data_IF_994534365029
#
_entry.id   IF_994534365029
#
_cell.length_a   1.000
_cell.length_b   1.000
_cell.length_c   1.000
_cell.angle_alpha   90.00
_cell.angle_beta   90.00
_cell.angle_gamma   90.00
#
_symmetry.space_group_name_H-M   'P 1'
#
loop_
_entity.id
_entity.type
_entity.pdbx_description
1 polymer ?
#
# COMPACT_ATOMS: atom_id res chain seq x y z
N UNK A 1 15.31 28.79 -15.42
CA UNK A 1 16.40 27.93 -15.78
C UNK A 1 16.15 26.60 -15.52
N UNK A 2 16.02 25.43 -16.56
CA UNK A 2 15.39 24.12 -16.15
C UNK A 2 16.55 23.42 -14.62
N UNK A 3 15.93 23.00 -13.93
CA UNK A 3 16.93 22.62 -13.10
C UNK A 3 18.04 21.46 -13.40
N UNK A 4 19.34 21.57 -12.73
CA UNK A 4 20.01 20.66 -13.49
C UNK A 4 19.95 19.30 -13.60
N UNK A 5 20.09 17.82 -14.52
CA UNK A 5 19.84 16.97 -14.58
C UNK A 5 20.36 16.16 -13.45
N UNK A 6 20.16 14.83 -12.84
CA UNK A 6 21.01 14.13 -12.45
C UNK A 6 21.06 12.83 -13.33
N UNK A 7 22.39 12.35 -12.99
CA UNK A 7 22.50 11.21 -14.15
C UNK A 7 21.51 10.21 -13.75
N UNK A 8 21.10 9.31 -15.02
CA UNK A 8 20.48 8.24 -14.77
C UNK A 8 20.82 7.24 -14.29
N UNK A 9 22.09 6.90 -13.68
CA UNK A 9 22.37 5.33 -12.61
C UNK A 9 22.30 5.82 -11.50
N UNK A 10 21.70 6.52 -10.47
CA UNK A 10 20.82 6.58 -9.26
C UNK A 10 19.86 5.60 -9.01
N UNK A 11 20.57 5.00 -7.90
CA UNK A 11 19.17 3.78 -7.31
C UNK A 11 19.06 3.64 -5.95
N UNK A 12 17.72 3.16 -5.99
CA UNK A 12 17.22 3.17 -4.62
C UNK A 12 16.29 2.24 -4.37
N UNK A 13 16.28 1.46 -3.31
CA UNK A 13 16.72 -0.20 -3.12
C UNK A 13 17.30 -1.09 -3.77
N UNK A 14 18.43 -0.78 -4.01
CA UNK A 14 19.31 -1.87 -4.62
C UNK A 14 19.11 -3.29 -3.98
N UNK A 15 19.46 -3.55 -2.82
CA UNK A 15 19.57 -4.39 -1.85
C UNK A 15 18.36 -4.50 -0.78
N UNK A 16 18.03 -5.38 -0.05
CA UNK A 16 16.46 -5.17 0.68
C UNK A 16 16.72 -4.51 1.83
N UNK A 17 18.49 -4.42 2.52
CA UNK A 17 18.77 -3.77 3.47
C UNK A 17 18.70 -2.11 3.43
N UNK A 18 18.74 -1.95 1.98
CA UNK A 18 18.60 -0.43 2.05
C UNK A 18 17.16 0.33 1.97
N UNK A 19 16.30 -0.63 1.82
CA UNK A 19 15.13 0.14 2.81
C UNK A 19 14.49 -0.63 4.15
N UNK A 20 14.52 0.38 4.90
CA UNK A 20 14.05 -0.06 6.44
C UNK A 20 12.68 1.08 6.57
N UNK A 21 11.36 0.14 7.08
CA UNK A 21 10.44 0.36 7.26
C UNK A 21 9.97 0.52 8.85
N UNK A 22 10.30 1.35 9.86
CA UNK A 22 9.68 1.28 11.42
C UNK A 22 8.50 2.30 11.52
N UNK A 23 7.43 1.41 12.41
CA UNK A 23 6.45 1.92 12.57
C UNK A 23 6.42 2.96 13.73
N UNK A 24 5.11 3.80 13.59
CA UNK A 24 5.58 5.21 15.00
C UNK A 24 4.27 5.02 15.64
N UNK A 25 4.55 5.29 17.15
CA UNK A 25 3.24 4.89 17.66
C UNK A 25 3.08 6.07 18.63
N UNK A 26 1.69 5.95 18.36
CA UNK A 26 1.10 7.59 19.66
C UNK A 26 1.57 7.40 20.92
N UNK A 27 1.73 5.93 21.87
CA UNK A 27 1.81 5.66 23.07
C UNK A 27 3.26 6.00 23.75
N UNK A 28 3.25 6.19 24.55
CA UNK A 28 4.61 6.04 25.37
C UNK A 28 4.37 5.07 26.36
N UNK A 29 5.81 4.51 26.63
CA UNK A 29 5.61 2.83 28.02
C UNK A 29 5.92 3.96 28.64
N UNK A 30 5.80 2.91 29.62
CA UNK A 30 5.80 3.00 31.35
C UNK A 30 6.55 2.05 31.73
N UNK A 31 7.37 2.47 32.91
CA UNK A 31 7.96 1.31 33.93
C UNK A 31 7.62 0.56 34.16
N UNK A 32 6.24 0.08 34.39
CA UNK A 32 5.94 -1.06 34.94
C UNK A 32 3.93 -0.68 34.41
N UNK A 33 3.77 -2.59 33.92
CA UNK A 33 2.51 -2.39 33.19
C UNK A 33 1.99 -3.95 32.76
N UNK A 34 0.42 -4.49 32.80
CA UNK A 34 0.41 -5.69 32.46
C UNK A 34 0.47 -6.09 30.92
N UNK A 35 1.25 -5.08 30.38
CA UNK A 35 1.27 -5.26 28.77
C UNK A 35 2.71 -5.09 28.62
N UNK A 36 3.98 -5.89 28.47
CA UNK A 36 5.28 -5.43 27.58
C UNK A 36 5.25 -5.23 26.18
N UNK A 37 5.80 -4.27 25.86
CA UNK A 37 5.61 -3.26 24.49
C UNK A 37 7.19 -3.75 24.07
N UNK A 38 6.94 -4.30 23.11
CA UNK A 38 8.72 -4.54 22.31
C UNK A 38 8.84 -3.67 20.82
N UNK A 39 10.26 -3.88 20.36
CA UNK A 39 10.05 -3.19 19.49
C UNK A 39 10.81 -4.34 18.36
N UNK A 40 10.39 -4.84 17.49
CA UNK A 40 10.27 -6.33 17.05
C UNK A 40 11.11 -5.72 15.25
N UNK A 41 12.50 -6.23 15.45
CA UNK A 41 13.08 -6.55 13.85
C UNK A 41 12.54 -7.61 13.20
N UNK A 42 11.75 -7.83 12.17
CA UNK A 42 11.43 -8.73 11.62
C UNK A 42 12.31 -9.01 10.61
N UNK A 43 12.67 -10.25 9.79
CA UNK A 43 13.90 -10.04 8.34
C UNK A 43 13.25 -11.84 8.01
N UNK A 44 12.36 -11.24 6.60
CA UNK A 44 11.62 -12.09 5.50
C UNK A 44 11.00 -13.17 6.12
N UNK A 45 10.38 -12.91 7.15
CA UNK A 45 8.50 -13.79 7.88
C UNK A 45 7.67 -12.42 7.81
N UNK A 46 6.54 -13.19 7.91
CA UNK A 46 5.25 -12.46 8.38
C UNK A 46 5.13 -12.27 9.34
N UNK A 47 4.14 -10.61 9.74
CA UNK A 47 4.03 -10.81 11.30
C UNK A 47 3.13 -12.08 12.15
N UNK A 48 2.26 -12.76 11.31
CA UNK A 48 1.97 -14.15 12.04
C UNK A 48 3.45 -15.06 12.64
N UNK A 49 3.92 -15.26 11.66
CA UNK A 49 5.06 -16.09 11.69
C UNK A 49 5.79 -15.35 12.73
N UNK A 50 6.49 -13.79 13.02
CA UNK A 50 6.98 -13.18 13.83
C UNK A 50 6.19 -13.67 15.26
N UNK A 51 5.27 -13.12 15.38
CA UNK A 51 3.92 -13.81 16.74
C UNK A 51 4.50 -15.07 17.16
N UNK A 52 4.21 -15.68 16.47
CA UNK A 52 5.01 -17.28 16.64
C UNK A 52 5.78 -17.77 17.42
N UNK A 53 7.14 -17.05 16.40
CA UNK A 53 8.46 -17.13 17.09
C UNK A 53 8.75 -16.42 18.59
N UNK A 54 8.11 -14.88 18.67
CA UNK A 54 8.24 -14.49 19.69
C UNK A 54 7.61 -15.28 21.28
N UNK A 55 6.24 -15.99 20.64
CA UNK A 55 5.66 -17.05 21.26
C UNK A 55 5.97 -17.91 22.00
N UNK A 56 7.04 -18.52 20.74
CA UNK A 56 7.49 -19.75 22.17
C UNK A 56 9.44 -19.17 22.87
N UNK A 57 9.63 -18.25 21.99
CA UNK A 57 10.80 -17.31 23.17
C UNK A 57 10.42 -17.44 24.52
N UNK A 58 9.44 -16.37 24.67
CA UNK A 58 8.64 -15.64 25.50
C UNK A 58 7.97 -16.61 26.67
N UNK A 59 7.86 -18.21 25.95
CA UNK A 59 6.74 -19.28 26.77
C UNK A 59 5.67 -18.67 26.96
N UNK A 60 4.79 -18.10 26.16
CA UNK A 60 3.32 -17.56 25.97
C UNK A 60 2.40 -17.85 25.32
N UNK A 61 1.70 -17.84 25.07
CA UNK A 61 0.47 -18.22 24.00
C UNK A 61 0.49 -17.44 23.02
N UNK A 62 -0.11 -17.46 21.56
CA UNK A 62 0.28 -16.62 20.19
C UNK A 62 -0.62 -15.79 20.89
N UNK A 63 -1.86 -15.89 21.35
CA UNK A 63 -2.83 -14.68 21.66
C UNK A 63 -2.68 -13.73 22.53
N UNK A 64 -1.55 -13.87 23.26
CA UNK A 64 -0.92 -13.21 24.17
C UNK A 64 -0.18 -11.88 23.60
N UNK A 65 0.11 -12.26 22.26
CA UNK A 65 1.15 -11.31 21.57
C UNK A 65 0.40 -10.63 20.30
N UNK A 66 0.52 -9.40 20.59
CA UNK A 66 -0.73 -8.33 19.80
C UNK A 66 0.42 -7.67 19.50
N UNK A 67 -0.04 -8.21 17.59
CA UNK A 67 0.68 -6.54 16.51
C UNK A 67 -0.67 -5.90 16.13
N UNK A 68 -0.67 -4.31 15.78
CA UNK A 68 -1.50 -3.63 15.87
C UNK A 68 -2.17 -3.72 14.49
N UNK A 69 -1.03 -4.10 13.72
CA UNK A 69 -1.38 -4.27 11.92
C UNK A 69 -0.49 -5.59 11.51
N UNK A 70 -1.17 -6.31 10.84
CA UNK A 70 -0.46 -7.48 9.89
C UNK A 70 0.33 -7.00 8.72
N UNK A 71 1.61 -7.28 8.84
CA UNK A 71 2.36 -7.05 7.36
C UNK A 71 2.94 -8.25 7.08
N UNK A 72 2.63 -8.07 5.51
CA UNK A 72 3.59 -9.38 4.32
C UNK A 72 4.84 -9.55 4.48
N UNK A 73 5.11 -10.69 4.42
CA UNK A 73 6.91 -11.40 3.96
C UNK A 73 7.78 -10.13 3.45
N UNK A 74 8.48 -9.52 3.87
CA UNK A 74 9.62 -8.29 3.69
C UNK A 74 10.76 -8.33 3.79
N UNK A 75 11.38 -7.66 3.22
CA UNK A 75 13.21 -7.97 3.52
C UNK A 75 13.49 -7.63 4.82
N UNK A 76 13.31 -6.46 5.50
CA UNK A 76 13.42 -6.23 6.78
C UNK A 76 12.11 -5.38 7.17
N UNK A 77 11.35 -5.30 8.10
CA UNK A 77 10.93 -4.23 8.81
C UNK A 77 10.99 -4.39 10.35
N UNK A 78 10.75 -2.94 10.93
CA UNK A 78 10.23 -2.95 12.31
C UNK A 78 9.17 -2.57 12.92
N UNK A 79 8.35 -3.74 13.56
CA UNK A 79 7.03 -3.27 13.82
C UNK A 79 6.93 -3.50 15.09
N UNK A 80 5.94 -2.69 16.26
CA UNK A 80 5.61 -3.17 17.66
C UNK A 80 4.79 -4.02 18.49
N UNK A 81 5.09 -4.41 18.65
CA UNK A 81 3.99 -5.98 19.65
C UNK A 81 4.11 -5.52 21.22
N UNK A 82 2.91 -5.27 21.80
CA UNK A 82 2.11 -5.94 23.02
C UNK A 82 2.45 -7.45 23.33
N UNK A 83 2.79 -7.86 24.67
CA UNK A 83 2.98 -9.40 25.20
C UNK A 83 1.87 -8.92 26.64
N UNK A 84 0.94 -9.67 26.69
CA UNK A 84 0.48 -9.88 27.59
C UNK A 84 1.19 -10.65 28.77
N UNK A 85 1.55 -9.99 30.14
CA UNK A 85 2.32 -10.53 31.16
C UNK A 85 1.59 -11.71 31.56
N UNK A 86 1.93 -13.05 31.86
CA UNK A 86 1.37 -14.40 32.48
C UNK A 86 2.82 -14.90 33.49
N UNK A 87 4.04 -14.43 33.43
CA UNK A 87 5.52 -14.79 33.80
C UNK A 87 6.58 -13.88 33.86
N UNK A 88 7.53 -14.21 34.96
CA UNK A 88 8.60 -12.73 35.19
C UNK A 88 9.76 -13.77 34.89
N UNK A 89 10.66 -13.56 34.80
CA UNK A 89 10.98 -12.41 34.03
C UNK A 89 10.71 -12.21 32.80
N UNK A 90 10.58 -10.59 32.17
CA UNK A 90 10.42 -11.03 30.81
C UNK A 90 12.04 -10.30 30.37
N UNK A 91 12.24 -11.08 28.94
CA UNK A 91 13.42 -10.66 28.51
C UNK A 91 13.22 -9.05 28.18
N UNK A 92 14.68 -8.55 28.62
CA UNK A 92 14.96 -6.90 28.14
C UNK A 92 15.22 -7.48 26.15
N UNK A 93 16.06 -8.24 26.01
CA UNK A 93 16.46 -8.54 24.60
C UNK A 93 15.83 -9.57 23.89
N UNK A 94 15.30 -9.86 22.81
CA UNK A 94 15.45 -11.67 22.67
C UNK A 94 16.03 -11.94 21.40
N UNK A 95 17.08 -12.46 20.76
CA UNK A 95 17.64 -12.66 18.98
C UNK A 95 17.21 -13.83 19.17
N UNK A 96 16.72 -14.18 17.62
CA UNK A 96 16.44 -15.30 16.77
C UNK A 96 16.98 -15.26 15.69
N UNK A 97 17.02 -15.93 14.86
CA UNK A 97 17.57 -16.08 13.31
C UNK A 97 16.72 -15.13 12.63
N UNK A 98 15.65 -15.05 12.63
CA UNK A 98 15.22 -14.14 11.58
C UNK A 98 14.04 -12.91 12.13
N UNK A 99 14.53 -12.91 13.50
CA UNK A 99 13.70 -11.97 14.54
C UNK A 99 14.55 -11.27 15.55
N UNK A 100 14.77 -9.94 15.69
CA UNK A 100 15.66 -9.39 17.23
C UNK A 100 14.13 -8.79 17.54
N UNK A 101 14.23 -8.85 19.21
CA UNK A 101 13.14 -7.70 19.87
C UNK A 101 13.66 -7.34 21.18
N UNK A 102 13.19 -5.76 21.07
CA UNK A 102 13.26 -4.83 22.65
C UNK A 102 12.93 -4.58 23.44
N UNK A 103 12.69 -5.10 24.09
CA UNK A 103 11.74 -4.33 25.61
C UNK A 103 11.76 -2.58 25.65
N UNK A 104 10.67 -2.18 24.85
CA UNK A 104 10.63 -0.59 24.97
C UNK A 104 10.10 0.50 26.39
N UNK A 105 9.50 -0.99 27.68
CA UNK A 105 8.31 -0.58 28.62
C UNK A 105 7.61 -1.12 28.55
N UNK A 106 6.21 -0.70 28.72
CA UNK A 106 4.90 -1.10 29.69
C UNK A 106 3.91 -0.82 28.86
N UNK A 107 2.78 -1.10 28.95
CA UNK A 107 1.33 -0.46 28.92
C UNK A 107 0.20 -1.44 29.77
N UNK A 108 -0.62 -0.19 29.47
CA UNK A 108 -1.89 -0.45 30.48
C UNK A 108 -3.16 -1.57 29.63
N UNK A 109 -2.66 -1.18 28.11
CA UNK A 109 -3.68 -2.68 27.28
C UNK A 109 -3.03 -2.43 26.13
N UNK A 110 -3.13 -3.56 25.17
CA UNK A 110 -3.08 -4.21 24.15
C UNK A 110 -2.45 -3.10 23.11
N UNK A 111 -1.52 -3.47 21.80
CA UNK A 111 -1.50 -1.80 21.17
C UNK A 111 -2.85 -2.59 20.22
N UNK A 112 -3.03 -1.79 19.58
CA UNK A 112 -4.35 -1.56 18.72
C UNK A 112 -3.98 -0.98 17.55
N UNK A 113 -4.55 -1.13 16.40
CA UNK A 113 -4.23 -0.18 15.03
C UNK A 113 -4.34 1.70 14.89
N UNK A 114 -5.16 2.08 15.73
CA UNK A 114 -5.52 3.84 16.31
C UNK A 114 -4.24 3.40 17.05
N UNK A 115 -3.49 3.12 17.79
CA UNK A 115 -1.56 3.47 18.12
C UNK A 115 -0.96 3.65 17.00
N UNK A 116 -1.19 3.58 16.26
CA UNK A 116 -0.10 3.86 14.95
C UNK A 116 -0.23 5.07 14.27
N UNK A 117 0.95 6.05 14.24
CA UNK A 117 0.29 7.20 13.87
C UNK A 117 1.41 7.32 12.49
N UNK A 118 1.69 6.34 11.74
CA UNK A 118 3.03 6.22 10.90
C UNK A 118 4.07 5.54 10.82
N UNK A 119 4.99 5.39 9.75
CA UNK A 119 6.26 4.88 9.48
C UNK A 119 7.11 5.97 9.03
N UNK A 120 8.29 5.38 9.70
CA UNK A 120 9.72 5.78 9.68
C UNK A 120 10.53 5.04 8.30
N UNK A 121 11.09 5.96 7.55
CA UNK A 121 11.34 5.20 6.29
C UNK A 121 12.72 5.63 6.58
N UNK A 122 13.82 4.71 6.22
CA UNK A 122 15.18 4.81 5.83
C UNK A 122 15.87 4.46 4.45
N UNK A 123 16.37 4.89 3.91
CA UNK A 123 16.47 4.29 2.45
C UNK A 123 17.85 4.73 2.06
N UNK A 124 18.38 4.20 1.47
CA UNK A 124 19.85 3.89 0.99
C UNK A 124 19.81 4.75 -0.46
N UNK A 125 20.25 5.48 -1.09
CA UNK A 125 19.97 5.94 -2.34
C UNK A 125 21.67 5.66 -3.03
N UNK A 126 21.55 5.35 -4.27
CA UNK A 126 23.11 4.82 -4.21
C UNK A 126 23.81 4.92 -6.07
N UNK A 127 24.57 4.62 -6.75
CA UNK A 127 25.29 4.95 -7.32
C UNK A 127 25.25 6.23 -7.89
N UNK A 128 25.72 7.25 -6.75
CA UNK A 128 25.79 8.82 -7.04
C UNK A 128 26.98 8.88 -7.36
N UNK A 129 27.05 9.86 -8.49
CA UNK A 129 28.55 10.41 -8.87
C UNK A 129 28.87 11.22 -8.18
N UNK A 130 30.09 11.59 -7.92
CA UNK A 130 30.23 12.27 -6.72
C UNK A 130 30.34 14.33 -7.13
N UNK A 131 29.81 14.41 -7.82
CA UNK A 131 29.32 15.44 -7.96
C UNK A 131 27.96 15.78 -8.12
N UNK A 132 26.92 15.03 -8.14
CA UNK A 132 26.17 14.72 -8.20
C UNK A 132 25.14 14.45 -6.56
N UNK A 133 26.46 14.46 -5.80
CA UNK A 133 25.76 14.38 -4.47
C UNK A 133 25.13 15.21 -3.34
N UNK A 134 25.54 16.73 -4.09
CA UNK A 134 24.84 17.89 -3.30
C UNK A 134 23.27 18.23 -4.11
N UNK A 135 23.28 17.82 -5.12
CA UNK A 135 22.38 18.02 -5.94
C UNK A 135 21.10 17.27 -5.45
N UNK A 136 21.35 15.59 -5.32
CA UNK A 136 20.44 14.95 -4.97
C UNK A 136 19.87 15.00 -3.11
N UNK A 137 20.56 15.69 -2.44
CA UNK A 137 20.71 15.67 -1.19
C UNK A 137 19.83 17.19 -1.28
N UNK A 138 20.05 18.08 -1.91
CA UNK A 138 18.80 19.46 -2.17
C UNK A 138 17.59 18.76 -2.31
N UNK A 139 17.60 18.36 -3.29
CA UNK A 139 16.50 17.61 -4.20
C UNK A 139 15.29 16.71 -3.15
N UNK A 140 15.74 15.95 -2.55
CA UNK A 140 15.24 15.53 -1.48
C UNK A 140 14.73 15.99 -0.16
N UNK A 141 15.63 17.64 0.21
CA UNK A 141 15.35 18.06 1.24
C UNK A 141 14.17 19.16 0.91
N UNK A 142 14.06 19.45 -0.13
CA UNK A 142 13.07 19.83 -0.82
C UNK A 142 11.86 19.42 -1.21
N UNK A 143 11.81 18.20 -1.87
CA UNK A 143 10.39 17.46 -1.91
C UNK A 143 10.36 17.21 -0.23
N UNK A 144 10.96 16.86 0.43
CA UNK A 144 10.46 16.46 1.80
C UNK A 144 9.98 17.56 2.92
N UNK A 145 10.23 18.72 2.12
CA UNK A 145 9.38 20.49 3.24
C UNK A 145 8.10 20.68 2.17
N UNK A 146 8.29 20.61 0.94
CA UNK A 146 7.12 20.77 0.03
C UNK A 146 5.97 19.73 0.04
N UNK A 147 6.51 18.49 0.43
CA UNK A 147 5.66 17.52 0.03
C UNK A 147 5.37 16.86 -1.48
N UNK A 148 4.25 16.34 -1.40
CA UNK A 148 3.93 15.39 -2.83
C UNK A 148 2.48 14.92 -3.26
N UNK A 149 1.88 14.65 -4.31
CA UNK A 149 0.37 14.09 -4.04
C UNK A 149 0.57 12.66 -3.59
N UNK A 150 -0.93 12.86 -2.36
CA UNK A 150 -0.69 11.29 -1.49
C UNK A 150 -1.85 10.39 -2.49
N UNK A 151 -1.37 10.28 -3.56
CA UNK A 151 -2.09 9.14 -4.43
C UNK A 151 -2.15 7.62 -3.81
N UNK A 152 -3.04 6.83 -4.23
CA UNK A 152 -2.70 5.50 -3.95
C UNK A 152 -1.84 4.79 -4.26
N UNK A 153 -1.07 3.45 -4.21
CA UNK A 153 0.32 2.92 -5.63
C UNK A 153 -0.04 1.60 -5.41
N UNK A 154 0.37 1.17 -6.44
CA UNK A 154 0.29 -0.27 -6.97
C UNK A 154 -0.17 -1.22 -5.76
N UNK A 155 0.65 -1.30 -4.79
CA UNK A 155 0.55 -2.08 -3.82
C UNK A 155 -1.08 -1.90 -3.23
N UNK A 156 -2.05 -0.84 -3.50
CA UNK A 156 -3.40 -1.03 -3.18
C UNK A 156 -4.62 -1.30 -4.78
N UNK A 157 -3.75 -2.10 -5.46
CA UNK A 157 -4.20 -2.54 -7.09
C UNK A 157 -4.19 -4.08 -7.83
N UNK A 158 -3.52 -4.63 -6.61
CA UNK A 158 -2.92 -5.88 -6.41
C UNK A 158 -4.04 -6.53 -7.43
N UNK A 159 -5.64 -6.76 -7.14
CA UNK A 159 -6.09 -7.02 -8.52
C UNK A 159 -6.12 -6.60 -9.72
N UNK A 160 -6.10 -5.14 -9.71
CA UNK A 160 -6.05 -4.87 -11.42
C UNK A 160 -5.53 -6.19 -12.19
N UNK A 161 -5.72 -6.67 -13.75
CA UNK A 161 -5.48 -7.19 -14.46
C UNK A 161 -5.19 -6.23 -15.92
N UNK A 162 -4.26 -6.34 -16.79
CA UNK A 162 -4.39 -5.90 -17.66
C UNK A 162 -5.18 -6.58 -18.90
N UNK A 163 -5.84 -7.83 -18.50
CA UNK A 163 -7.31 -8.18 -19.48
C UNK A 163 -8.31 -7.72 -18.98
N UNK A 164 -8.50 -7.91 -17.63
CA UNK A 164 -9.66 -8.02 -17.41
C UNK A 164 -10.20 -6.25 -16.72
N UNK A 165 -9.20 -5.13 -16.58
CA UNK A 165 -9.23 -4.16 -15.88
C UNK A 165 -9.26 -4.24 -14.48
N UNK A 166 -10.36 -3.41 -13.58
CA UNK A 166 -10.84 -3.69 -12.08
C UNK A 166 -11.91 -4.33 -12.01
N UNK A 167 -11.59 -5.61 -11.17
CA UNK A 167 -13.03 -6.44 -11.05
C UNK A 167 -14.14 -5.82 -9.79
N UNK A 168 -13.67 -4.55 -9.23
CA UNK A 168 -14.33 -3.55 -8.39
C UNK A 168 -15.28 -2.78 -9.15
N UNK A 169 -14.93 -2.14 -10.77
CA UNK A 169 -15.97 -1.77 -11.62
C UNK A 169 -16.86 -2.46 -12.03
N UNK A 170 -16.42 -3.66 -12.63
CA UNK A 170 -17.57 -5.42 -12.99
C UNK A 170 -18.41 -5.37 -11.80
N UNK A 171 -18.34 -5.24 -10.69
CA UNK A 171 -19.08 -5.51 -9.27
C UNK A 171 -20.08 -4.39 -9.16
N UNK A 172 -19.34 -3.04 -9.74
CA UNK A 172 -20.63 -2.05 -9.43
C UNK A 172 -21.34 -2.19 -10.66
N UNK A 173 -20.97 -2.34 -12.33
CA UNK A 173 -21.93 -2.51 -13.38
C UNK A 173 -23.02 -3.37 -13.30
N UNK A 174 -22.65 -4.22 -12.13
CA UNK A 174 -23.26 -5.86 -11.91
C UNK A 174 -22.92 -6.38 -13.38
N UNK A 175 -22.10 -6.50 -13.80
CA UNK A 175 -21.50 -7.57 -14.78
C UNK A 175 -21.36 -9.23 -13.95
N UNK A 176 -21.53 -9.71 -13.64
CA UNK A 176 -21.63 -10.81 -12.70
C UNK A 176 -20.84 -11.93 -12.89
N UNK A 177 -20.87 -12.45 -14.36
CA UNK A 177 -20.14 -13.67 -15.31
C UNK A 177 -19.19 -12.87 -15.26
N UNK A 178 -18.91 -11.46 -15.05
CA UNK A 178 -17.18 -11.01 -15.86
C UNK A 178 -16.50 -11.00 -14.16
N UNK A 179 -17.28 -10.74 -13.21
CA UNK A 179 -16.85 -10.90 -11.66
C UNK A 179 -16.38 -12.45 -11.37
N UNK A 180 -17.08 -13.05 -11.92
CA UNK A 180 -16.63 -14.76 -11.48
C UNK A 180 -15.63 -15.07 -12.26
N UNK A 181 -15.20 -14.70 -13.72
CA UNK A 181 -14.48 -14.56 -14.69
C UNK A 181 -13.03 -14.25 -13.85
N UNK A 182 -13.39 -13.04 -13.18
CA UNK A 182 -12.10 -12.46 -11.92
C UNK A 182 -11.66 -13.39 -11.28
N UNK A 183 -12.67 -13.42 -10.69
CA UNK A 183 -12.62 -14.71 -9.59
C UNK A 183 -11.55 -15.99 -9.95
N UNK A 184 -12.39 -16.54 -10.66
CA UNK A 184 -12.39 -18.14 -10.85
C UNK A 184 -11.04 -18.53 -12.18
N UNK A 185 -11.03 -17.24 -12.97
CA UNK A 185 -9.77 -17.59 -13.87
C UNK A 185 -8.93 -16.59 -14.57
N UNK A 186 -9.20 -15.82 -13.50
CA UNK A 186 -7.78 -14.58 -13.99
C UNK A 186 -6.74 -14.70 -12.65
N UNK A 187 -5.41 -14.75 -12.96
CA UNK A 187 -4.11 -14.71 -11.84
C UNK A 187 -4.10 -13.31 -11.77
N UNK A 188 -3.96 -13.38 -10.35
CA UNK A 188 -4.14 -12.43 -9.24
C UNK A 188 -2.66 -12.24 -8.71
N UNK A 189 -2.33 -11.20 -8.42
CA UNK A 189 -1.04 -10.68 -7.33
C UNK A 189 -1.30 -11.52 -6.16
N UNK A 190 -0.11 -12.50 -5.82
CA UNK A 190 0.05 -13.78 -4.63
C UNK A 190 -1.09 -14.71 -4.62
N UNK A 191 -1.63 -14.98 -5.57
CA UNK A 191 -2.28 -16.47 -6.00
C UNK A 191 -1.27 -17.18 -5.16
N UNK A 192 -1.37 -18.47 -4.73
CA UNK A 192 -0.50 -19.35 -4.40
C UNK A 192 -0.95 -20.78 -5.51
N UNK A 193 0.19 -21.34 -5.86
CA UNK A 193 0.06 -22.45 -6.70
C UNK A 193 -0.52 -23.16 -7.34
N UNK A 194 -1.33 -23.71 -6.05
CA UNK A 194 -2.81 -24.56 -6.52
C UNK A 194 -3.65 -23.67 -6.87
N UNK A 195 -4.13 -22.21 -6.95
CA UNK A 195 -4.93 -21.08 -7.39
C UNK A 195 -4.54 -21.05 -8.86
N UNK A 196 -3.41 -20.80 -9.22
CA UNK A 196 -3.17 -20.55 -10.29
C UNK A 196 -3.09 -21.58 -11.35
N UNK A 197 -3.08 -22.74 -10.92
CA UNK A 197 -3.20 -23.85 -11.57
C UNK A 197 -4.86 -23.88 -11.96
N UNK A 198 -5.95 -24.07 -11.02
CA UNK A 198 -7.07 -23.65 -10.95
C UNK A 198 -7.52 -22.87 -12.14
N UNK A 199 -7.44 -21.52 -11.73
CA UNK A 199 -7.52 -20.30 -12.68
C UNK A 199 -7.33 -20.54 -14.01
N UNK A 200 -5.82 -21.47 -14.68
CA UNK A 200 -5.67 -21.59 -15.88
C UNK A 200 -6.61 -22.67 -16.39
N UNK A 201 -7.27 -23.73 -15.70
CA UNK A 201 -7.75 -25.07 -16.04
C UNK A 201 -9.50 -24.19 -16.10
N UNK A 202 -9.93 -23.04 -15.48
CA UNK A 202 -10.61 -22.70 -15.95
C UNK A 202 -10.88 -21.71 -17.00
N UNK A 203 -10.10 -21.13 -17.44
CA UNK A 203 -9.64 -20.35 -18.63
C UNK A 203 -10.15 -21.33 -19.85
N UNK A 204 -9.58 -22.56 -19.79
CA UNK A 204 -9.83 -23.03 -20.81
C UNK A 204 -11.37 -24.23 -21.05
N UNK A 205 -11.80 -24.47 -19.73
CA UNK A 205 -12.79 -25.01 -19.65
C UNK A 205 -14.01 -24.25 -18.71
N UNK A 206 -14.67 -22.61 -19.42
CA UNK A 206 -15.21 -22.00 -18.63
C UNK A 206 -16.51 -22.46 -18.80
N UNK A 207 -17.66 -22.42 -17.76
CA UNK A 207 -18.71 -22.87 -17.44
C UNK A 207 -18.77 -24.93 -17.40
N UNK A 208 -17.79 -25.44 -17.29
CA UNK A 208 -17.35 -27.04 -16.85
C UNK A 208 -17.55 -26.90 -15.41
N UNK A 209 -18.31 -26.85 -14.88
CA UNK A 209 -18.24 -26.42 -13.68
C UNK A 209 -18.04 -28.08 -12.54
N UNK A 210 -18.39 -29.14 -12.94
CA UNK A 210 -18.34 -30.17 -12.16
C UNK A 210 -16.34 -30.31 -12.47
N UNK A 211 -16.16 -30.16 -13.87
CA UNK A 211 -14.64 -30.49 -13.87
C UNK A 211 -14.07 -29.80 -13.09
N UNK A 212 -14.13 -28.38 -13.39
CA UNK A 212 -13.50 -27.32 -11.90
C UNK A 212 -13.42 -27.64 -10.84
N UNK A 213 -14.65 -27.80 -10.19
CA UNK A 213 -14.80 -28.44 -8.99
C UNK A 213 -14.19 -29.59 -8.52
N UNK A 214 -13.77 -30.58 -9.09
CA UNK A 214 -13.06 -31.50 -9.17
C UNK A 214 -11.75 -31.46 -8.63
N UNK A 215 -11.43 -30.20 -9.84
CA UNK A 215 -9.88 -30.14 -9.55
C UNK A 215 -9.64 -28.98 -8.41
N UNK A 216 -10.70 -27.91 -7.60
CA UNK A 216 -10.77 -27.20 -6.80
C UNK A 216 -10.21 -27.28 -5.79
N UNK A 217 -8.95 -26.38 -5.58
CA UNK A 217 -8.57 -26.98 -3.99
C UNK A 217 -9.74 -26.85 -2.91
N UNK A 218 -9.64 -27.48 -1.84
CA UNK A 218 -10.50 -26.65 -0.66
C UNK A 218 -10.25 -25.32 -0.31
N UNK A 219 -11.30 -24.60 0.10
CA UNK A 219 -11.91 -22.62 0.54
C UNK A 219 -13.28 -22.37 -0.64
N UNK A 220 -12.80 -21.31 -0.82
CA UNK A 220 -13.89 -20.47 -0.94
C UNK A 220 -14.60 -20.83 -2.60
N UNK A 221 -13.51 -21.05 -3.46
CA UNK A 221 -13.28 -21.06 -4.51
C UNK A 221 -14.13 -22.50 -5.33
N UNK A 222 -13.87 -23.89 -4.55
CA UNK A 222 -14.80 -24.66 -4.31
C UNK A 222 -16.06 -24.22 -3.52
N UNK A 223 -16.18 -23.85 -2.70
CA UNK A 223 -18.02 -23.60 -1.95
C UNK A 223 -18.36 -22.89 -3.56
N UNK A 224 -18.06 -21.81 -4.13
CA UNK A 224 -18.53 -21.03 -5.17
C UNK A 224 -18.70 -21.88 -6.56
N UNK A 225 -18.38 -22.75 -7.25
CA UNK A 225 -17.97 -23.42 -7.93
C UNK A 225 -18.97 -24.83 -7.52
N UNK A 226 -19.03 -25.14 -6.62
CA UNK A 226 -20.28 -26.30 -6.17
C UNK A 226 -21.53 -25.45 -6.03
N UNK A 227 -21.72 -24.40 -5.65
CA UNK A 227 -22.98 -23.77 -5.97
C UNK A 227 -23.05 -24.13 -7.88
N UNK A 228 -21.97 -23.49 -8.60
CA UNK A 228 -22.32 -23.53 -9.70
C UNK A 228 -22.85 -24.60 -10.22
N UNK A 229 -22.74 -25.78 -9.89
CA UNK A 229 -22.98 -26.81 -9.81
C UNK A 229 -24.12 -27.31 -10.30
N UNK A 230 -24.92 -26.79 -8.88
CA UNK A 230 -26.44 -26.97 -9.03
C UNK A 230 -27.45 -25.73 -9.88
N UNK A 231 -26.84 -24.31 -9.63
CA UNK A 231 -27.27 -23.10 -10.34
C UNK A 231 -26.26 -22.78 -10.97
N UNK A 232 -26.40 -23.41 -12.70
CA UNK A 232 -25.03 -23.07 -13.11
C UNK A 232 -24.90 -21.52 -14.20
N UNK A 233 -26.15 -20.81 -14.32
CA UNK A 233 -26.34 -19.64 -14.70
C UNK A 233 -26.84 -18.37 -13.56
N UNK A 234 -26.92 -19.04 -12.19
CA UNK A 234 -27.16 -17.74 -11.25
C UNK A 234 -25.73 -17.14 -10.62
N UNK A 235 -25.21 -16.54 -11.61
CA UNK A 235 -23.81 -15.67 -11.69
C UNK A 235 -23.81 -14.79 -10.30
N UNK A 236 -25.24 -13.99 -10.44
CA UNK A 236 -25.40 -12.82 -9.04
C UNK A 236 -25.39 -13.76 -7.68
N UNK A 237 -26.12 -14.92 -7.22
CA UNK A 237 -25.83 -15.30 -6.04
C UNK A 237 -24.82 -16.00 -6.36
N UNK A 238 -23.81 -16.10 -6.86
CA UNK A 238 -22.69 -17.02 -6.94
C UNK A 238 -21.41 -15.67 -6.28
N UNK A 239 -21.46 -14.67 -7.02
CA UNK A 239 -20.53 -13.63 -6.68
C UNK A 239 -20.83 -13.40 -5.05
N UNK A 240 -21.92 -13.27 -4.43
CA UNK A 240 -22.60 -13.20 -3.28
C UNK A 240 -21.52 -14.21 -2.25
N UNK A 241 -21.69 -15.46 -2.90
CA UNK A 241 -20.87 -16.63 -2.22
C UNK A 241 -18.85 -15.93 -1.88
N UNK A 242 -18.76 -15.39 -2.89
CA UNK A 242 -17.12 -14.74 -2.54
C UNK A 242 -17.27 -13.94 -0.81
N UNK A 243 -16.19 -14.41 -0.56
CA UNK A 243 -15.74 -13.57 0.69
C UNK A 243 -15.52 -12.44 0.56
N UNK A 244 -16.69 -11.81 1.78
CA UNK A 244 -16.88 -10.27 1.72
C UNK A 244 -15.19 -9.23 1.72
N UNK A 245 -14.67 -10.11 2.64
CA UNK A 245 -13.14 -9.67 2.03
C UNK A 245 -12.43 -8.96 1.00
N UNK A 246 -12.69 -10.23 -0.30
CA UNK A 246 -12.30 -10.57 -1.39
C UNK A 246 -12.93 -9.35 -2.05
N UNK A 247 -14.22 -8.99 -2.15
CA UNK A 247 -15.47 -7.93 -2.87
C UNK A 247 -14.83 -6.92 -2.02
N UNK A 248 -14.40 -6.70 -0.99
CA UNK A 248 -14.20 -5.10 -0.14
C UNK A 248 -12.54 -4.66 -1.29
N UNK A 249 -12.16 -5.84 -1.18
CA UNK A 249 -10.65 -5.31 -1.54
C UNK A 249 -10.56 -4.89 -3.15
N UNK A 250 -11.31 -5.98 -3.95
CA UNK A 250 -11.74 -4.88 -5.15
C UNK A 250 -12.91 -3.83 -5.21
N UNK A 251 -13.79 -3.48 -4.36
CA UNK A 251 -14.47 -2.25 -4.83
C UNK A 251 -13.43 -1.04 -4.09
N UNK A 252 -12.33 -1.36 -2.93
CA UNK A 252 -11.77 -0.63 -2.38
C UNK A 252 -10.49 0.12 -3.18
N UNK A 253 -10.49 -1.19 -4.32
CA UNK A 253 -9.23 -0.84 -5.43
C UNK A 253 -9.62 -0.19 -6.45
N UNK A 254 -10.54 -0.27 -6.78
CA UNK A 254 -10.94 0.72 -7.59
C UNK A 254 -11.62 2.33 -7.06
N UNK A 255 -12.36 2.35 -6.10
CA UNK A 255 -12.73 3.42 -5.86
C UNK A 255 -11.62 4.22 -5.52
N UNK A 256 -10.09 3.67 -4.68
CA UNK A 256 -8.58 4.39 -4.88
C UNK A 256 -8.02 4.91 -6.31
N UNK A 257 -8.70 3.84 -7.28
CA UNK A 257 -8.39 4.26 -8.68
C UNK A 257 -9.00 5.36 -9.29
N UNK A 258 -10.42 5.69 -8.86
CA UNK A 258 -11.51 6.96 -9.31
C UNK A 258 -10.51 7.81 -8.12
N UNK A 259 -10.67 7.60 -7.07
CA UNK A 259 -9.63 8.72 -6.25
C UNK A 259 -8.53 9.39 -7.01
N UNK A 260 -7.96 8.67 -7.34
CA UNK A 260 -6.46 9.01 -8.01
C UNK A 260 -6.58 9.54 -9.59
N UNK A 261 -7.64 9.16 -10.25
CA UNK A 261 -8.06 9.98 -11.54
C UNK A 261 -8.85 11.65 -11.06
N UNK A 262 -9.87 11.61 -10.14
CA UNK A 262 -10.04 12.86 -9.45
C UNK A 262 -9.13 13.85 -8.84
N UNK A 263 -7.52 13.49 -8.59
CA UNK A 263 -7.06 13.83 -7.63
C UNK A 263 -5.72 14.41 -8.40
N UNK A 264 -5.55 13.43 -10.02
CA UNK A 264 -4.79 13.92 -10.92
C UNK A 264 -5.77 15.22 -11.70
N UNK A 265 -6.71 14.97 -12.05
CA UNK A 265 -7.60 16.05 -12.84
C UNK A 265 -7.33 17.27 -11.77
N UNK A 266 -7.53 17.54 -10.58
CA UNK A 266 -7.31 18.71 -9.86
C UNK A 266 -6.45 19.16 -9.93
N UNK A 267 -5.02 18.59 -9.73
CA UNK A 267 -3.79 18.79 -9.85
C UNK A 267 -2.96 19.19 -11.72
N UNK A 268 -3.76 18.41 -12.64
CA UNK A 268 -3.91 19.40 -13.29
C UNK A 268 -4.08 20.52 -13.89
N UNK A 269 -5.25 20.66 -13.23
CA UNK A 269 -6.00 22.47 -13.00
C UNK A 269 -4.98 23.33 -12.06
N UNK A 270 -4.39 22.79 -11.10
CA UNK A 270 -3.81 23.53 -10.07
C UNK A 270 -2.30 23.86 -10.31
N UNK A 271 -1.57 23.15 -10.77
CA UNK A 271 -0.20 22.94 -10.81
C UNK A 271 0.07 24.02 -12.81
N UNK A 272 0.85 25.06 -12.30
CA UNK A 272 1.58 25.79 -13.36
C UNK A 272 2.77 24.82 -14.16
N UNK A 273 3.24 24.28 -13.82
CA UNK A 273 4.38 23.28 -13.76
C UNK A 273 3.97 21.51 -14.01
N UNK A 274 4.13 20.78 -14.58
CA UNK A 274 3.60 19.09 -14.18
C UNK A 274 4.52 18.56 -14.97
N UNK A 275 4.79 17.23 -14.15
CA UNK A 275 5.28 15.92 -14.94
C UNK A 275 4.14 14.65 -14.77
N UNK A 276 4.61 13.52 -15.63
CA UNK A 276 3.64 12.54 -15.62
C UNK A 276 4.19 11.51 -15.18
N UNK A 277 4.02 10.67 -14.05
CA UNK A 277 4.20 9.32 -14.50
C UNK A 277 3.41 8.32 -14.87
N UNK A 278 4.03 7.55 -15.33
CA UNK A 278 3.22 5.96 -16.11
C UNK A 278 3.04 5.26 -14.99
N UNK A 279 1.31 4.71 -15.01
CA UNK A 279 0.58 3.75 -14.00
C UNK A 279 0.33 1.99 -15.45
N UNK A 280 0.02 0.72 -14.76
CA UNK A 280 -0.42 0.70 -15.74
C UNK A 280 -1.52 0.55 -15.85
N UNK A 281 -2.45 1.33 -15.48
CA UNK A 281 -3.88 2.11 -15.60
C UNK A 281 -4.08 2.82 -16.08
N UNK A 282 -2.69 3.89 -16.34
CA UNK A 282 -3.24 5.13 -16.92
C UNK A 282 -1.85 6.09 -15.94
N UNK A 283 -1.94 7.63 -16.28
CA UNK A 283 -0.95 8.52 -16.02
C UNK A 283 -1.18 9.23 -14.36
N UNK A 284 -0.61 9.41 -13.49
CA UNK A 284 -0.33 10.03 -12.93
C UNK A 284 0.11 12.06 -12.96
N UNK A 285 -0.54 12.78 -11.95
CA UNK A 285 0.05 14.10 -12.45
C UNK A 285 0.78 14.39 -11.02
N UNK A 286 2.01 14.99 -11.27
CA UNK A 286 2.95 15.49 -10.14
C UNK A 286 3.32 16.86 -10.61
N UNK A 287 3.77 17.54 -9.78
CA UNK A 287 4.51 19.13 -10.19
C UNK A 287 5.68 19.00 -10.61
N UNK A 288 6.25 19.77 -10.95
CA UNK A 288 7.98 19.59 -10.93
C UNK A 288 7.99 20.79 -9.77
N UNK A 289 9.19 20.69 -8.89
CA UNK A 289 9.78 21.29 -8.08
C UNK A 289 10.70 22.61 -8.64
N UNK A 290 11.05 23.81 -7.69
CA UNK A 290 9.98 24.20 -6.52
C UNK A 290 8.67 24.69 -7.14
N UNK A 291 7.32 24.13 -5.86
CA UNK A 291 6.33 24.90 -5.88
C UNK A 291 6.59 26.57 -5.35
N UNK A 292 5.36 26.96 -6.22
CA UNK A 292 5.16 28.48 -5.39
C UNK A 292 4.23 28.07 -4.19
N UNK A 293 4.69 29.51 -3.23
CA UNK A 293 3.80 29.27 -1.86
C UNK A 293 2.33 29.14 -1.63
N UNK A 294 2.03 29.99 -2.36
CA UNK A 294 0.45 29.86 -2.52
C UNK A 294 0.04 28.88 -3.33
N UNK A 295 0.67 28.12 -4.06
CA UNK A 295 -0.28 26.89 -4.58
C UNK A 295 0.47 25.89 -3.69
N UNK A 296 1.17 25.86 -3.06
CA UNK A 296 1.45 24.49 -1.97
C UNK A 296 0.77 24.69 -0.71
N UNK A 297 0.03 26.25 -0.62
CA UNK A 297 -0.47 25.97 1.00
C UNK A 297 -1.95 25.76 0.41
N UNK A 298 -2.77 25.78 -0.96
CA UNK A 298 -3.37 25.95 -1.75
C UNK A 298 -3.79 23.93 -1.66
N UNK A 299 -2.84 23.13 -2.01
CA UNK A 299 -2.56 21.96 -1.95
C UNK A 299 -2.77 21.15 -0.75
N UNK A 300 -1.79 21.80 -0.04
CA UNK A 300 -2.03 21.27 1.50
C UNK A 300 -3.30 20.94 2.32
N UNK A 301 -4.11 22.45 1.75
CA UNK A 301 -5.61 22.35 2.48
C UNK A 301 -6.68 22.16 1.82
N UNK A 302 -6.51 20.97 0.57
CA UNK A 302 -7.08 20.46 0.26
C UNK A 302 -7.71 19.14 0.34
N UNK A 303 -8.88 18.15 0.76
CA UNK A 303 -9.11 17.02 1.14
C UNK A 303 -10.31 16.58 0.00
N UNK A 304 -9.49 15.37 -0.26
CA UNK A 304 -10.64 14.96 -1.67
C UNK A 304 -11.58 13.72 -0.90
N UNK A 305 -12.97 13.72 -1.01
CA UNK A 305 -13.67 12.55 -0.26
C UNK A 305 -13.53 11.42 -1.66
N UNK A 306 -13.67 9.70 -0.74
CA UNK A 306 -13.72 9.40 -1.01
C UNK A 306 -14.49 9.01 -2.29
N UNK A 307 -14.53 8.44 -3.22
CA UNK A 307 -15.58 7.96 -4.45
C UNK A 307 -16.96 7.44 -4.09
N UNK A 308 -17.69 7.95 -3.79
CA UNK A 308 -19.15 7.42 -2.87
C UNK A 308 -20.38 7.92 -3.92
N UNK A 309 -21.47 7.04 -3.41
CA UNK A 309 -22.80 6.91 -3.90
C UNK A 309 -23.30 8.52 -3.64
N UNK A 310 -22.90 9.18 -2.78
CA UNK A 310 -23.39 10.52 -1.95
C UNK A 310 -21.91 11.36 -1.39
N UNK A 311 -21.31 12.01 -2.47
CA UNK A 311 -19.44 12.76 -2.04
C UNK A 311 -20.28 13.83 -1.65
N UNK A 312 -19.70 14.52 -0.53
CA UNK A 312 -19.84 15.93 -0.10
C UNK A 312 -18.51 16.45 -0.60
N UNK A 313 -18.89 16.78 -1.77
CA UNK A 313 -18.05 17.95 -2.56
C UNK A 313 -18.94 18.81 -3.63
N UNK A 314 -17.39 20.07 -3.55
CA UNK A 314 -18.19 21.51 -3.95
C UNK A 314 -17.04 22.10 -5.17
N UNK A 315 -17.24 22.74 -5.44
CA UNK A 315 -16.42 23.89 -6.86
C UNK A 315 -15.69 22.37 -7.78
N UNK A 316 -14.48 22.79 -7.61
CA UNK A 316 -13.56 22.60 -8.44
C UNK A 316 -13.66 20.79 -8.34
N UNK A 317 -13.67 19.88 -7.20
CA UNK A 317 -13.56 18.62 -6.46
C UNK A 317 -14.80 17.82 -7.14
N UNK A 318 -15.88 18.78 -6.67
CA UNK A 318 -17.30 17.81 -7.46
C UNK A 318 -16.82 18.35 -9.32
N UNK A 319 -16.72 18.94 -10.03
CA UNK A 319 -16.05 19.23 -11.33
C UNK A 319 -15.59 17.84 -11.66
N UNK A 320 -14.77 17.52 -11.29
CA UNK A 320 -13.52 16.64 -11.49
C UNK A 320 -13.96 15.28 -10.93
N UNK A 321 -14.63 15.06 -10.04
CA UNK A 321 -15.94 13.91 -9.71
C UNK A 321 -16.67 13.20 -11.21
N UNK A 322 -17.53 14.71 -11.26
CA UNK A 322 -18.66 14.17 -12.34
C UNK A 322 -17.57 14.17 -13.59
N UNK A 323 -16.64 14.51 -14.01
CA UNK A 323 -15.99 14.19 -15.46
C UNK A 323 -14.95 12.99 -15.03
N UNK A 324 -14.28 12.49 -13.99
CA UNK A 324 -14.01 11.16 -13.93
C UNK A 324 -15.12 10.28 -13.92
N UNK A 325 -16.05 9.96 -13.45
CA UNK A 325 -17.37 9.25 -13.52
C UNK A 325 -17.77 9.13 -14.78
N UNK A 326 -17.82 10.12 -15.12
CA UNK A 326 -18.67 10.02 -16.56
C UNK A 326 -17.94 9.81 -17.81
N UNK A 327 -16.24 9.38 -17.79
CA UNK A 327 -14.98 9.11 -18.61
C UNK A 327 -15.30 7.73 -18.37
N UNK A 328 -15.44 7.24 -16.59
CA UNK A 328 -15.59 5.74 -16.66
C UNK A 328 -16.51 5.21 -16.77
N UNK A 329 -17.54 6.28 -17.36
CA UNK A 329 -19.17 5.17 -17.42
C UNK A 329 -20.41 5.21 -16.67
N UNK A 330 -19.71 5.93 -15.72
CA UNK A 330 -20.61 5.49 -13.88
C UNK A 330 -21.39 6.37 -13.89
N UNK A 331 -22.54 6.48 -12.52
CA UNK A 331 -22.76 7.83 -11.97
C UNK A 331 -22.76 7.44 -10.56
N UNK A 332 -22.94 8.79 -10.02
CA UNK A 332 -22.81 8.52 -8.48
C UNK A 332 -23.55 7.50 -7.74
N UNK A 333 -25.17 7.29 -8.00
CA UNK A 333 -25.70 6.19 -8.28
C UNK A 333 -25.20 4.33 -8.27
N UNK A 334 -24.33 4.34 -9.04
CA UNK A 334 -23.37 2.90 -9.58
C UNK A 334 -22.73 2.80 -8.43
N UNK A 335 -22.13 3.65 -7.49
CA UNK A 335 -21.43 3.73 -6.48
C UNK A 335 -22.05 2.96 -5.42
N UNK A 336 -23.06 2.68 -5.12
CA UNK A 336 -23.90 1.95 -4.69
C UNK A 336 -23.51 0.67 -4.00
N UNK A 337 -22.98 -0.39 -5.26
CA UNK A 337 -22.55 -1.72 -6.22
C UNK A 337 -23.92 -2.65 -5.32
N UNK A 338 -25.20 -2.08 -5.98
CA UNK A 338 -25.97 -2.99 -6.04
C UNK A 338 -26.08 -4.07 -6.43
N UNK A 339 -26.37 -5.01 -5.65
CA UNK A 339 -26.47 -6.55 -5.68
C UNK A 339 -24.97 -7.54 -5.12
N UNK A 340 -24.33 -6.35 -4.45
CA UNK A 340 -23.35 -6.78 -3.24
C UNK A 340 -24.03 -6.42 -2.17
N UNK A 341 -24.24 -7.83 -1.18
CA UNK A 341 -24.32 -7.99 0.07
C UNK A 341 -24.04 -7.80 1.38
N UNK A 342 -22.65 -7.86 1.59
CA UNK A 342 -21.55 -7.71 2.08
C UNK A 342 -20.92 -7.20 1.58
N UNK A 343 -20.16 -6.44 0.83
CA UNK A 343 -19.01 -4.88 0.68
C UNK A 343 -19.61 -3.79 0.02
N UNK A 344 -19.13 -2.86 0.83
CA UNK A 344 -19.42 -1.71 0.36
C UNK A 344 -18.40 -0.60 0.47
N UNK A 345 -18.38 0.06 -0.44
CA UNK A 345 -17.59 1.45 -0.45
C UNK A 345 -17.40 2.08 1.01
N UNK A 346 -16.25 2.55 1.29
CA UNK A 346 -15.79 3.02 2.06
C UNK A 346 -16.00 4.73 1.98
N UNK A 347 -16.62 5.43 3.48
CA UNK A 347 -16.87 6.14 3.37
C UNK A 347 -15.40 7.38 4.14
N UNK A 348 -14.70 8.40 3.51
CA UNK A 348 -13.70 9.02 4.14
C UNK A 348 -13.55 10.33 3.20
N UNK A 349 -12.77 10.95 3.73
CA UNK A 349 -11.67 11.87 2.85
C UNK A 349 -10.53 11.60 3.40
N UNK A 350 -9.56 11.75 2.10
CA UNK A 350 -8.27 11.53 2.06
C UNK A 350 -7.34 13.23 1.47
N UNK A 351 -6.88 13.78 2.53
CA UNK A 351 -5.73 14.90 2.34
C UNK A 351 -4.93 14.37 0.55
N UNK A 352 -5.11 15.44 -0.22
CA UNK A 352 -4.71 15.30 -1.54
C UNK A 352 -2.94 15.73 -1.51
N UNK A 353 -2.58 16.78 -0.14
CA UNK A 353 -1.09 16.75 -0.42
C UNK A 353 -0.81 15.71 1.02
N UNK A 354 0.50 15.33 0.95
CA UNK A 354 1.18 14.67 2.36
C UNK A 354 2.43 15.57 2.18
N UNK A 355 3.07 15.89 3.34
CA UNK A 355 4.26 16.49 3.66
C UNK A 355 5.23 15.28 4.13
N UNK A 356 6.26 14.89 3.66
CA UNK A 356 6.92 14.18 4.88
C UNK A 356 7.82 14.98 6.13
N UNK A 357 7.28 14.65 6.95
CA UNK A 357 7.85 14.53 8.42
C UNK A 357 9.49 13.78 8.72
N UNK A 358 10.39 14.79 9.59
CA UNK A 358 11.33 13.94 9.86
C UNK A 358 12.69 13.97 8.99
N UNK A 359 12.17 14.72 7.55
CA UNK A 359 13.07 14.41 6.57
C UNK A 359 14.87 14.81 7.19
N UNK A 360 15.53 13.77 7.18
CA UNK A 360 16.80 14.02 7.21
C UNK A 360 18.01 13.29 6.33
N UNK A 361 19.00 13.67 6.21
CA UNK A 361 20.52 12.73 5.54
C UNK A 361 20.80 12.16 6.88
N UNK A 362 20.93 10.67 7.28
CA UNK A 362 21.69 10.16 8.08
C UNK A 362 23.05 9.80 7.79
N UNK A 363 23.43 9.55 7.17
CA UNK A 363 24.80 9.70 6.86
C UNK A 363 25.27 9.33 4.61
N UNK A 364 26.62 9.57 4.78
CA UNK A 364 26.76 9.73 3.45
C UNK A 364 28.14 8.80 3.37
N UNK A 365 28.71 8.46 2.63
CA UNK A 365 30.06 7.76 2.15
C UNK A 365 30.39 7.28 0.30
N UNK A 366 31.24 6.54 0.70
CA UNK A 366 31.65 5.50 -0.98
C UNK A 366 30.50 4.50 -0.68
N UNK A 367 29.93 4.46 -2.14
CA UNK A 367 29.22 2.98 -2.05
C UNK A 367 29.86 1.83 -2.35
N UNK A 368 30.21 0.77 -0.85
CA UNK A 368 30.59 -0.22 -1.05
C UNK A 368 29.86 -1.15 -2.43
N UNK A 369 28.90 -0.72 -3.14
CA UNK A 369 28.06 -2.01 -4.25
C UNK A 369 28.83 -1.25 -5.36
N UNK A 370 28.85 0.46 -5.81
CA UNK A 370 29.01 0.68 -6.78
C UNK A 370 30.61 1.64 -6.53
N UNK A 371 31.88 0.72 -6.88
CA UNK A 371 33.30 1.79 -6.85
C UNK A 371 33.19 2.64 -7.45
N UNK A 372 33.61 3.78 -7.01
CA UNK A 372 33.84 5.08 -7.50
C UNK A 372 32.76 6.14 -7.39
N UNK A 373 31.48 5.68 -6.90
CA UNK A 373 30.45 6.35 -6.60
C UNK A 373 30.18 6.60 -5.27
N UNK A 374 29.17 7.15 -4.70
CA UNK A 374 28.99 8.11 -3.57
C UNK A 374 27.15 7.20 -3.14
N UNK A 375 26.81 6.98 -1.93
CA UNK A 375 25.88 6.77 -1.63
C UNK A 375 24.98 7.72 -0.11
N UNK A 376 23.86 7.86 -0.54
CA UNK A 376 23.22 8.85 0.78
C UNK A 376 22.36 7.86 1.44
N UNK A 377 22.25 7.87 2.70
CA UNK A 377 21.09 7.29 3.56
C UNK A 377 20.45 8.66 3.69
N UNK A 378 19.32 8.10 3.33
CA UNK A 378 17.64 9.13 3.75
C UNK A 378 16.84 8.41 4.73
N UNK A 379 16.28 9.43 5.69
CA UNK A 379 15.06 9.42 6.29
C UNK A 379 14.14 10.25 6.33
N UNK A 380 12.92 9.75 6.28
CA UNK A 380 11.94 10.60 6.47
C UNK A 380 10.41 9.38 7.08
N UNK A 381 9.29 10.62 7.76
CA UNK A 381 8.05 9.88 8.11
C UNK A 381 6.98 10.25 7.52
N UNK A 382 5.99 9.13 6.81
CA UNK A 382 4.68 8.90 6.29
C UNK A 382 3.97 8.95 7.90
N UNK A 383 2.50 9.44 7.21
CA UNK A 383 0.78 8.95 7.92
C UNK A 383 0.75 8.20 7.52
N UNK A 384 -0.26 7.53 8.17
CA UNK A 384 -0.93 5.75 7.72
C UNK A 384 -1.55 6.09 6.54
N UNK A 385 -1.36 5.23 5.60
CA UNK A 385 -2.33 5.80 3.88
C UNK A 385 -1.91 5.78 3.19
N UNK A 386 -0.72 6.88 3.95
CA UNK A 386 0.74 7.06 2.87
C UNK A 386 1.49 6.18 2.19
N UNK A 387 1.81 6.55 0.77
CA UNK A 387 2.90 5.41 0.20
C UNK A 387 4.48 5.44 0.12
N UNK A 388 5.04 5.12 0.26
CA UNK A 388 7.09 5.28 0.71
C UNK A 388 7.70 4.80 -0.62
N UNK A 389 6.67 4.09 -1.21
CA UNK A 389 7.40 3.53 -2.43
C UNK A 389 6.93 4.19 -3.72
N UNK A 390 5.76 5.07 -3.72
CA UNK A 390 5.21 6.25 -4.11
C UNK A 390 6.18 6.93 -4.51
N UNK A 391 6.46 7.68 -3.23
CA UNK A 391 7.40 8.94 -2.69
C UNK A 391 9.01 8.42 -3.28
N UNK A 392 9.37 7.06 -3.30
CA UNK A 392 10.78 6.65 -3.91
C UNK A 392 10.50 6.37 -5.34
N UNK A 393 9.46 6.33 -5.70
CA UNK A 393 9.44 6.62 -7.41
C UNK A 393 9.52 7.65 -7.81
N UNK A 394 9.04 8.88 -7.01
CA UNK A 394 9.19 10.35 -7.40
C UNK A 394 10.38 10.72 -7.34
N UNK A 395 11.26 10.43 -6.33
CA UNK A 395 12.69 10.87 -6.11
C UNK A 395 13.21 10.07 -7.12
N UNK A 396 13.39 8.73 -7.63
CA UNK A 396 13.66 8.69 -8.31
C UNK A 396 14.09 9.22 -9.97
N UNK A 397 12.30 9.49 -10.33
CA UNK A 397 12.48 10.42 -11.31
C UNK A 397 13.08 11.70 -11.44
N UNK A 398 13.39 12.15 -10.44
CA UNK A 398 13.91 13.40 -9.64
C UNK A 398 15.59 13.37 -10.16
N UNK A 399 15.53 11.97 -9.66
CA UNK A 399 17.13 11.82 -9.49
C UNK A 399 17.56 11.04 -11.10
N UNK A 400 16.91 10.80 -12.18
CA UNK A 400 16.99 10.86 -13.23
C UNK A 400 17.05 9.32 -13.06
N UNK A 401 16.36 8.29 -12.26
CA UNK A 401 16.24 6.66 -12.61
C UNK A 401 15.49 6.37 -13.41
N UNK A 402 15.55 6.15 -14.73
CA UNK A 402 14.30 5.97 -15.66
C UNK A 402 14.56 4.25 -15.93
N UNK A 403 13.96 3.16 -15.64
CA UNK A 403 13.49 2.18 -16.01
C UNK A 403 14.42 1.21 -14.73
N UNK A 404 15.14 1.38 -14.09
CA UNK A 404 15.60 0.15 -12.86
C UNK A 404 14.58 0.65 -11.89
N UNK A 405 14.15 -0.82 -11.33
CA UNK A 405 13.64 -1.19 -10.45
C UNK A 405 13.37 -0.16 -8.93
N UNK A 406 12.65 0.72 -8.62
CA UNK A 406 11.92 1.14 -7.25
C UNK A 406 10.57 0.24 -5.99
#
# INVERSE_FOLDING_TARGET
MPAPKISENVRIKTIPEDFRVEERLSVQPKARGPYALYRVEKRNITTLEAAQILSQALKVKPSAIVFPALKDKVAVAIQHCTVKISASPIPEEIRMPQLSAELLGYLDRPLSPGDLVGNRFTVTVREIACEEVVLVRERFMLIGRQGFPNYFDLQRFGSWSKSLGFPGKLLLLGNWESVLRAYLAEPLLGDPPAILRLKKLARENWRNWPFLKEHAPKGNLRSVLTFLCDHPEDFKRAVNLITPRVLSLWLSAYQSFLWNRVASLVLEWLLPEKMRLEYPFGELVFPRWPLPPDVLESLKSLEIPLPSARPKTEGMVAEAFSSVLAAEGLTPKTLKARGVERAFLAKGKRALWVVPKESAILGEGEDELFPGHRKLVLSFSLPPGSYATLFLRLLGKEFGTEGKQV
#
